data_IF_399088275176
#
_entry.id   IF_399088275176
#
_cell.length_a   1.000
_cell.length_b   1.000
_cell.length_c   1.000
_cell.angle_alpha   90.00
_cell.angle_beta   90.00
_cell.angle_gamma   90.00
#
_symmetry.space_group_name_H-M   'P 1'
#
loop_
_entity.id
_entity.type
_entity.pdbx_description
1 polymer ?
#
# COMPACT_ATOMS: atom_id res chain seq x y z
N UNK A 1 -11.93 8.25 -20.50
CA UNK A 1 -12.41 10.02 -21.64
C UNK A 1 -12.87 10.90 -20.57
N UNK A 2 -12.08 12.02 -20.49
CA UNK A 2 -12.31 13.36 -19.84
C UNK A 2 -12.16 14.01 -20.95
N UNK A 3 -13.43 15.18 -21.07
CA UNK A 3 -13.45 15.98 -21.93
C UNK A 3 -12.88 16.05 -23.24
N UNK A 4 -13.68 14.62 -23.70
CA UNK A 4 -12.51 14.13 -25.05
C UNK A 4 -11.66 13.50 -25.40
N UNK A 5 -10.68 13.95 -23.91
CA UNK A 5 -9.31 12.84 -24.66
C UNK A 5 -9.10 12.09 -23.68
N UNK A 6 -8.26 10.95 -24.24
CA UNK A 6 -7.83 9.68 -23.52
C UNK A 6 -6.29 10.05 -22.97
N UNK A 7 -6.57 9.24 -21.78
CA UNK A 7 -5.34 9.83 -20.70
C UNK A 7 -5.06 8.16 -20.48
N UNK A 8 -4.27 7.48 -20.24
CA UNK A 8 -3.56 6.62 -19.60
C UNK A 8 -2.72 7.24 -18.16
N UNK A 9 -3.47 5.95 -17.43
CA UNK A 9 -2.41 5.72 -15.87
C UNK A 9 -1.08 5.56 -16.36
N UNK A 10 0.14 6.22 -15.91
CA UNK A 10 1.36 5.48 -15.92
C UNK A 10 2.10 5.05 -14.75
N UNK A 11 1.63 5.70 -13.67
CA UNK A 11 1.70 5.13 -12.34
C UNK A 11 0.68 4.61 -11.04
N UNK A 12 0.45 3.55 -11.06
CA UNK A 12 -0.06 2.70 -10.37
C UNK A 12 -1.50 2.04 -10.58
N UNK A 13 -2.00 1.43 -10.22
CA UNK A 13 -3.31 0.92 -10.82
C UNK A 13 -4.15 2.02 -10.81
N UNK A 14 -5.31 1.76 -11.72
CA UNK A 14 -6.42 3.04 -12.10
C UNK A 14 -7.25 2.20 -11.15
N UNK A 15 -7.46 3.55 -10.37
CA UNK A 15 -8.92 2.72 -9.58
C UNK A 15 -10.36 2.95 -9.92
N UNK A 16 -11.04 1.54 -9.42
CA UNK A 16 -12.24 1.37 -9.76
C UNK A 16 -12.22 -0.03 -10.89
N UNK A 17 -11.15 -0.53 -11.33
CA UNK A 17 -11.08 -2.24 -11.81
C UNK A 17 -11.31 -3.24 -10.43
N UNK A 18 -11.33 -4.46 -10.88
CA UNK A 18 -11.95 -4.86 -9.60
C UNK A 18 -10.66 -5.88 -9.14
N UNK A 19 -9.24 -5.66 -10.07
CA UNK A 19 -8.53 -6.19 -9.71
C UNK A 19 -7.27 -5.03 -8.67
N UNK A 20 -7.04 -4.11 -8.98
CA UNK A 20 -6.61 -2.90 -8.34
C UNK A 20 -6.39 -3.37 -6.86
N UNK A 21 -7.67 -3.12 -5.84
CA UNK A 21 -7.06 -3.73 -4.76
C UNK A 21 -5.72 -4.75 -4.25
N UNK A 22 -6.09 -5.76 -5.02
CA UNK A 22 -5.24 -7.08 -4.95
C UNK A 22 -3.83 -6.27 -4.77
N UNK A 23 -3.89 -6.17 -6.26
CA UNK A 23 -2.05 -5.06 -6.92
C UNK A 23 -2.00 -4.45 -5.61
N UNK A 24 -2.29 -3.46 -4.73
CA UNK A 24 -2.06 -2.76 -4.12
C UNK A 24 -1.93 -3.52 -2.93
N UNK A 25 -2.51 -4.44 -2.27
CA UNK A 25 -2.15 -5.27 -1.33
C UNK A 25 -0.83 -6.02 -1.51
N UNK A 26 -0.43 -6.11 -2.60
CA UNK A 26 0.66 -7.50 -3.20
C UNK A 26 1.99 -6.57 -3.24
N UNK A 27 2.05 -5.22 -3.75
CA UNK A 27 2.74 -4.17 -3.79
C UNK A 27 2.84 -3.80 -2.03
N UNK A 28 2.24 -3.54 -1.47
CA UNK A 28 2.49 -3.10 -0.42
C UNK A 28 2.32 -3.72 1.19
N UNK A 29 2.26 -5.24 0.92
CA UNK A 29 3.04 -6.33 1.67
C UNK A 29 4.81 -6.89 1.27
N UNK A 30 5.25 -6.37 0.09
CA UNK A 30 6.41 -6.55 -0.52
C UNK A 30 7.21 -5.14 0.31
N UNK A 31 6.39 -4.08 0.36
CA UNK A 31 7.30 -2.62 0.93
C UNK A 31 7.57 -3.19 2.06
N UNK A 32 6.53 -3.33 3.22
CA UNK A 32 6.34 -4.17 4.36
C UNK A 32 7.45 -4.50 4.57
N UNK A 33 7.06 -6.03 3.92
CA UNK A 33 8.84 -6.99 4.13
C UNK A 33 10.12 -6.17 4.17
N UNK A 34 10.62 -5.19 3.31
CA UNK A 34 11.96 -4.77 3.21
C UNK A 34 11.71 -3.48 4.07
N UNK A 35 11.05 -2.90 4.43
CA UNK A 35 10.51 -2.16 5.61
C UNK A 35 11.17 -2.47 6.86
N UNK A 36 10.62 -3.60 7.54
CA UNK A 36 10.80 -4.15 8.27
C UNK A 36 11.68 -4.91 8.67
N UNK A 37 12.46 -5.30 7.73
CA UNK A 37 13.86 -5.97 7.85
C UNK A 37 14.90 -5.22 7.83
N UNK A 38 14.37 -3.72 7.14
CA UNK A 38 15.15 -2.56 7.64
C UNK A 38 15.28 -1.44 9.10
N UNK A 39 14.46 -2.13 9.63
CA UNK A 39 14.13 -1.26 10.85
C UNK A 39 14.55 -2.43 12.00
N UNK A 40 15.07 -1.79 12.94
CA UNK A 40 15.34 -2.20 14.27
C UNK A 40 14.20 -2.07 15.20
N UNK A 41 13.78 -1.47 15.20
CA UNK A 41 12.73 -1.50 15.96
C UNK A 41 10.71 -2.07 15.09
N UNK A 42 10.48 -3.00 16.18
CA UNK A 42 9.20 -3.66 15.02
C UNK A 42 8.59 -3.03 15.52
N UNK A 43 7.32 -2.56 15.23
CA UNK A 43 5.53 -2.58 16.31
C UNK A 43 5.30 -3.84 16.80
N UNK A 44 4.97 -3.50 17.78
CA UNK A 44 4.27 -4.39 18.79
C UNK A 44 2.90 -4.76 18.02
N UNK A 45 2.06 -3.99 17.51
CA UNK A 45 0.98 -4.30 17.17
C UNK A 45 0.99 -3.53 15.91
N UNK A 46 0.54 -4.31 13.98
CA UNK A 46 0.32 -3.59 12.92
C UNK A 46 -0.46 -4.30 12.33
N UNK A 47 -1.26 -3.48 11.85
CA UNK A 47 -2.57 -4.15 11.57
C UNK A 47 -2.78 -3.18 10.00
N UNK A 48 -3.28 -3.27 8.87
CA UNK A 48 -3.31 -2.50 7.53
C UNK A 48 -4.86 -3.05 6.61
N UNK A 49 -5.03 -1.88 6.06
CA UNK A 49 -6.03 -2.02 5.57
C UNK A 49 -6.43 -1.78 4.04
N UNK A 50 -5.74 -2.23 2.89
CA UNK A 50 -5.29 -1.19 1.86
C UNK A 50 -4.51 -0.10 2.07
N UNK A 51 -4.59 1.24 2.17
CA UNK A 51 -3.94 2.23 2.02
C UNK A 51 -4.12 2.76 3.77
N UNK A 52 -5.33 2.25 4.66
CA UNK A 52 -5.10 2.84 6.12
C UNK A 52 -4.19 1.81 6.98
N UNK A 53 -3.43 2.21 7.45
CA UNK A 53 -2.41 1.64 8.59
C UNK A 53 -2.77 2.18 10.21
N UNK A 54 -2.62 0.94 10.93
CA UNK A 54 -2.89 1.57 12.18
C UNK A 54 -1.85 0.58 12.96
N UNK A 55 -0.82 1.16 14.05
CA UNK A 55 -0.02 0.04 14.87
C UNK A 55 0.79 0.86 16.15
N UNK A 56 1.35 0.02 16.84
CA UNK A 56 1.54 0.64 18.15
C UNK A 56 2.97 0.15 18.47
N UNK A 57 3.68 1.05 19.01
CA UNK A 57 5.42 1.39 19.27
C UNK A 57 5.79 0.72 20.66
N UNK A 58 6.19 0.06 21.27
CA UNK A 58 5.94 0.61 22.53
C UNK A 58 7.99 0.83 23.11
N UNK A 59 8.42 0.98 22.51
CA UNK A 59 9.78 1.07 22.67
C UNK A 59 10.32 2.61 23.15
N UNK A 60 10.89 2.14 24.18
CA UNK A 60 11.74 3.73 24.48
C UNK A 60 12.89 4.22 23.50
#
# INVERSE_FOLDING_TARGET
>A
MFDDKWFLRTKGTAMGNCFSPAYANIYMAKWEREAFHQSPKLPEAYYRYLDDIWGIWNHS
#
